data_IF_475060273405
#
_entry.id   IF_475060273405
#
_cell.length_a   1.000
_cell.length_b   1.000
_cell.length_c   1.000
_cell.angle_alpha   90.00
_cell.angle_beta   90.00
_cell.angle_gamma   90.00
#
_symmetry.space_group_name_H-M   'P 1'
#
loop_
_entity.id
_entity.type
_entity.pdbx_description
1 polymer ?
#
# COMPACT_ATOMS: atom_id res chain seq x y z
N UNK A 1 -1.94 -26.05 8.33
CA UNK A 1 -0.70 -25.92 7.82
C UNK A 1 0.53 -26.32 8.16
N UNK A 2 1.24 -27.27 7.30
CA UNK A 2 2.76 -27.71 7.48
C UNK A 2 3.85 -26.92 7.46
N UNK A 3 4.42 -26.67 8.60
CA UNK A 3 5.22 -25.11 8.99
C UNK A 3 6.41 -25.93 8.13
N UNK A 4 6.65 -25.39 7.09
CA UNK A 4 7.95 -24.85 6.06
C UNK A 4 8.87 -24.51 6.53
N UNK A 5 9.79 -24.63 7.14
CA UNK A 5 10.70 -24.44 7.60
C UNK A 5 12.25 -25.03 7.82
N UNK A 6 12.43 -24.25 6.52
CA UNK A 6 14.37 -24.68 6.22
C UNK A 6 15.20 -23.81 7.28
N UNK A 7 15.42 -24.73 8.44
CA UNK A 7 17.36 -23.91 9.05
C UNK A 7 18.36 -23.89 8.39
N UNK A 8 19.13 -23.03 7.96
CA UNK A 8 20.21 -22.74 7.76
C UNK A 8 21.02 -23.36 8.42
N UNK A 9 21.46 -22.65 9.62
CA UNK A 9 21.92 -22.91 11.05
C UNK A 9 21.29 -22.73 12.11
N UNK A 10 21.69 -22.92 13.03
CA UNK A 10 21.20 -22.42 14.68
C UNK A 10 20.77 -20.74 14.22
N UNK A 11 20.99 -19.85 14.03
CA UNK A 11 20.80 -18.87 14.24
C UNK A 11 20.17 -18.10 12.87
N UNK A 12 19.84 -18.66 11.70
CA UNK A 12 19.25 -18.24 10.50
C UNK A 12 17.90 -18.77 9.86
N UNK A 13 16.88 -19.10 9.88
CA UNK A 13 16.04 -20.06 9.21
C UNK A 13 15.02 -18.98 8.27
N UNK A 14 14.76 -19.98 7.21
CA UNK A 14 13.43 -19.86 6.65
C UNK A 14 12.46 -20.18 6.82
N UNK A 15 11.28 -19.56 6.83
CA UNK A 15 9.67 -19.81 7.31
C UNK A 15 9.06 -19.53 5.77
N UNK A 16 8.48 -20.31 5.38
CA UNK A 16 7.03 -20.23 4.10
C UNK A 16 6.04 -19.26 4.61
N UNK A 17 5.24 -18.49 4.19
CA UNK A 17 4.42 -17.98 4.31
C UNK A 17 3.60 -17.20 3.18
N UNK A 18 2.60 -17.22 3.45
CA UNK A 18 0.98 -16.61 1.91
C UNK A 18 1.77 -15.80 1.37
N UNK A 19 2.69 -15.26 1.95
CA UNK A 19 3.33 -14.03 0.63
C UNK A 19 5.14 -14.63 0.41
N UNK A 20 5.30 -15.78 0.71
CA UNK A 20 6.33 -16.39 0.27
C UNK A 20 7.23 -16.62 1.39
N UNK A 21 8.56 -16.85 0.56
CA UNK A 21 9.59 -17.30 1.91
C UNK A 21 10.09 -16.01 2.75
N UNK A 22 10.51 -15.70 3.57
CA UNK A 22 10.62 -15.02 4.86
C UNK A 22 12.18 -15.44 5.53
N UNK A 23 13.42 -14.82 5.22
CA UNK A 23 13.91 -15.01 6.23
C UNK A 23 14.31 -14.22 7.22
N UNK A 24 14.70 -15.00 8.41
CA UNK A 24 14.33 -14.27 10.32
C UNK A 24 16.20 -15.49 10.59
N UNK A 25 16.76 -14.14 11.40
CA UNK A 25 17.81 -14.81 12.38
C UNK A 25 18.92 -13.89 11.66
N UNK A 26 20.04 -14.06 12.54
CA UNK A 26 21.24 -13.69 12.25
C UNK A 26 22.43 -14.39 11.18
N UNK A 27 22.48 -13.64 9.96
CA UNK A 27 23.87 -14.45 9.39
C UNK A 27 25.12 -13.89 9.91
N UNK A 28 25.71 -14.66 10.24
CA UNK A 28 27.19 -14.53 10.28
C UNK A 28 27.84 -14.23 9.24
N UNK A 29 28.40 -12.67 9.31
CA UNK A 29 28.59 -12.18 8.46
C UNK A 29 30.23 -12.37 8.22
N UNK A 30 30.93 -12.54 7.10
CA UNK A 30 32.21 -12.65 7.15
C UNK A 30 32.66 -11.11 7.48
N UNK A 31 33.33 -10.41 8.00
CA UNK A 31 34.06 -8.99 8.34
C UNK A 31 34.49 -8.17 6.91
N UNK A 32 33.26 -7.81 6.13
CA UNK A 32 33.68 -6.93 5.12
C UNK A 32 33.38 -5.78 5.52
N UNK A 33 33.76 -4.87 5.63
CA UNK A 33 33.41 -3.55 6.68
C UNK A 33 32.39 -2.73 5.16
N UNK A 34 31.89 -3.15 4.71
CA UNK A 34 30.51 -2.44 4.00
C UNK A 34 29.59 -2.37 4.67
N UNK A 35 29.57 -1.23 5.68
CA UNK A 35 28.43 -0.58 6.30
C UNK A 35 26.87 -0.88 5.76
N UNK A 36 26.46 -1.51 5.91
CA UNK A 36 24.44 -2.12 5.45
C UNK A 36 24.22 -1.46 6.29
N UNK A 37 23.87 -0.40 6.90
CA UNK A 37 23.01 0.19 7.95
C UNK A 37 21.41 -0.48 7.27
N UNK A 38 20.45 -0.61 7.74
CA UNK A 38 19.52 -1.05 7.42
C UNK A 38 18.92 0.04 8.71
N UNK A 39 17.89 1.01 7.99
CA UNK A 39 16.99 2.05 8.59
C UNK A 39 15.81 1.49 8.70
N UNK A 40 15.55 0.83 9.77
CA UNK A 40 13.99 0.62 10.15
C UNK A 40 13.76 1.94 10.64
N UNK A 41 12.65 2.77 9.55
CA UNK A 41 12.00 3.62 10.30
C UNK A 41 11.13 2.89 10.80
N UNK A 42 10.93 3.12 12.04
CA UNK A 42 9.91 3.17 13.40
C UNK A 42 9.05 4.45 13.22
N UNK A 43 7.99 4.22 12.42
CA UNK A 43 7.03 5.74 12.52
C UNK A 43 6.76 5.65 14.12
N UNK A 44 7.28 5.87 14.67
CA UNK A 44 7.02 6.84 16.34
C UNK A 44 5.46 7.57 16.10
N UNK A 45 5.11 8.21 15.54
CA UNK A 45 4.18 8.71 14.76
C UNK A 45 2.71 7.81 15.44
N UNK A 46 1.95 8.29 15.86
CA UNK A 46 0.56 7.54 15.91
C UNK A 46 -0.24 6.96 14.80
N UNK A 47 -1.13 6.27 14.66
CA UNK A 47 -1.98 5.80 13.23
C UNK A 47 -2.58 7.25 12.72
N UNK A 48 -3.21 7.77 13.69
CA UNK A 48 -3.80 9.57 13.10
C UNK A 48 -3.02 10.03 12.56
N UNK A 49 -1.54 10.36 13.09
CA UNK A 49 0.11 11.28 12.72
C UNK A 49 0.05 10.61 11.39
N UNK A 50 -0.21 9.97 10.90
CA UNK A 50 0.11 8.73 10.13
C UNK A 50 -0.78 9.58 8.62
N UNK A 51 -2.06 8.83 9.00
CA UNK A 51 -3.12 9.29 8.62
C UNK A 51 -3.35 10.56 7.80
N UNK A 52 -3.20 11.56 9.30
CA UNK A 52 -2.80 13.17 9.21
C UNK A 52 -1.95 13.54 7.42
N UNK A 53 -1.07 12.91 7.70
CA UNK A 53 0.19 13.29 7.27
C UNK A 53 0.07 12.69 5.81
N UNK A 54 -0.53 11.92 5.50
CA UNK A 54 -0.88 11.47 4.24
C UNK A 54 -2.04 11.98 3.64
N UNK A 55 -2.97 12.84 3.97
CA UNK A 55 -4.07 13.41 3.62
C UNK A 55 -3.45 14.77 3.19
N UNK A 56 -2.73 15.13 4.53
CA UNK A 56 -2.20 16.43 4.22
C UNK A 56 -1.31 16.27 2.58
N UNK A 57 -0.66 15.63 2.51
CA UNK A 57 0.84 15.26 1.41
C UNK A 57 0.03 14.88 0.04
N UNK A 58 -1.59 14.40 -0.19
CA UNK A 58 -2.68 14.05 -0.86
C UNK A 58 -3.38 15.55 -1.36
N UNK A 59 -3.61 16.44 -0.58
CA UNK A 59 -3.96 17.22 -0.52
C UNK A 59 -3.19 18.53 -1.43
N UNK A 60 -2.04 18.32 -1.19
CA UNK A 60 -0.52 19.33 -1.81
C UNK A 60 -0.71 19.08 -3.49
N UNK A 61 -1.18 18.52 -3.84
CA UNK A 61 -1.81 18.03 -5.40
C UNK A 61 -3.11 18.49 -6.15
N UNK A 62 -3.97 18.39 -5.27
CA UNK A 62 -4.99 19.28 -5.31
C UNK A 62 -5.06 20.88 -5.36
N UNK A 63 -4.99 21.43 -6.40
CA UNK A 63 -5.45 22.58 -6.83
C UNK A 63 -6.35 23.59 -6.37
N UNK A 64 -7.40 24.08 -5.48
CA UNK A 64 -8.37 25.00 -5.58
C UNK A 64 -8.31 26.06 -6.32
N UNK A 65 -8.70 25.44 -8.07
CA UNK A 65 -8.75 26.07 -8.93
C UNK A 65 -10.77 26.81 -8.58
N UNK A 66 -11.07 27.71 -8.71
CA UNK A 66 -12.29 28.27 -8.55
C UNK A 66 -12.58 28.09 -9.70
N UNK A 67 -12.32 27.90 -10.88
CA UNK A 67 -13.59 27.27 -12.37
C UNK A 67 -12.82 25.61 -12.42
N UNK A 68 -12.51 24.84 -11.45
CA UNK A 68 -12.52 23.58 -11.60
C UNK A 68 -13.86 22.98 -10.73
N UNK A 69 -14.70 22.80 -11.94
CA UNK A 69 -16.10 22.07 -11.68
C UNK A 69 -16.21 20.45 -10.96
N UNK A 70 -14.63 20.12 -11.41
CA UNK A 70 -14.54 18.48 -11.22
C UNK A 70 -15.06 17.84 -10.46
N UNK A 71 -15.44 18.36 -9.41
CA UNK A 71 -16.80 17.62 -8.20
C UNK A 71 -18.01 17.82 -9.06
N UNK A 72 -18.50 18.74 -9.55
CA UNK A 72 -20.00 18.63 -10.20
C UNK A 72 -19.87 17.48 -11.49
N UNK A 73 -18.32 17.37 -11.98
CA UNK A 73 -18.08 16.36 -13.26
C UNK A 73 -18.19 15.17 -12.64
N UNK A 74 -17.57 14.86 -11.49
CA UNK A 74 -17.51 13.31 -11.00
C UNK A 74 -19.04 13.37 -10.43
N UNK A 75 -19.80 14.51 -9.94
CA UNK A 75 -21.48 13.81 -9.28
C UNK A 75 -22.01 13.43 -10.88
N UNK A 76 -22.24 14.09 -11.41
CA UNK A 76 -23.08 13.57 -13.04
C UNK A 76 -22.64 12.47 -13.63
N UNK A 77 -21.52 11.76 -13.32
CA UNK A 77 -20.78 10.40 -14.10
C UNK A 77 -21.58 9.42 -13.15
N UNK A 78 -21.24 10.25 -11.60
CA UNK A 78 -21.94 8.84 -10.46
C UNK A 78 -23.07 8.99 -10.71
N UNK A 79 -24.00 9.88 -10.98
CA UNK A 79 -25.41 9.74 -11.49
C UNK A 79 -26.21 9.12 -13.03
N UNK A 80 -25.12 9.27 -13.68
CA UNK A 80 -25.49 8.89 -14.80
C UNK A 80 -24.91 7.40 -15.00
N UNK A 81 -24.22 6.91 -14.65
CA UNK A 81 -23.74 5.35 -14.29
C UNK A 81 -23.72 4.69 -12.71
N UNK A 82 -24.29 4.73 -11.82
CA UNK A 82 -25.07 4.17 -11.31
C UNK A 82 -26.00 3.43 -11.12
N UNK A 83 -25.56 1.65 -11.11
CA UNK A 83 -26.17 1.06 -11.02
C UNK A 83 -26.38 -0.40 -9.86
N UNK A 84 -27.87 -0.36 -9.86
CA UNK A 84 -27.85 -1.68 -8.92
C UNK A 84 -28.28 -3.18 -9.43
N UNK A 85 -27.00 -3.95 -9.40
CA UNK A 85 -27.06 -5.18 -9.86
C UNK A 85 -27.11 -5.74 -8.97
N UNK A 86 -28.49 -6.26 -8.30
CA UNK A 86 -28.54 -7.33 -7.50
C UNK A 86 -28.34 -6.94 -5.29
N UNK A 87 -26.95 -7.52 -5.55
CA UNK A 87 -26.46 -6.95 -4.49
C UNK A 87 -24.67 -5.38 -4.25
N UNK A 88 -25.14 -5.39 -5.35
CA UNK A 88 -23.99 -4.54 -5.18
C UNK A 88 -24.47 -3.02 -6.05
N UNK A 89 -23.86 -1.86 -5.96
CA UNK A 89 -23.79 -0.74 -6.66
C UNK A 89 -22.49 -0.78 -6.92
N UNK A 90 -22.78 -0.30 -8.50
CA UNK A 90 -21.70 -0.69 -9.16
C UNK A 90 -21.28 1.24 -10.43
N UNK A 91 -20.64 1.52 -10.74
CA UNK A 91 -20.35 3.16 -10.60
C UNK A 91 -18.92 3.02 -11.60
N UNK A 92 -18.92 3.73 -12.96
CA UNK A 92 -18.38 3.69 -13.74
C UNK A 92 -17.45 4.75 -13.62
N UNK A 93 -15.65 4.37 -13.30
CA UNK A 93 -14.59 5.57 -13.03
C UNK A 93 -14.32 6.24 -14.45
N UNK A 94 -14.26 7.50 -14.27
CA UNK A 94 -14.18 8.59 -15.27
C UNK A 94 -12.97 8.08 -16.68
N UNK A 95 -12.04 7.75 -16.27
CA UNK A 95 -11.03 7.37 -16.67
C UNK A 95 -10.60 5.92 -17.23
N UNK A 96 -11.84 4.98 -16.81
CA UNK A 96 -11.60 3.99 -17.54
C UNK A 96 -11.96 3.28 -18.57
N UNK A 97 -12.57 4.20 -19.53
CA UNK A 97 -13.54 4.02 -20.87
C UNK A 97 -12.77 3.13 -21.70
N UNK A 98 -11.39 2.76 -21.50
CA UNK A 98 -10.75 1.93 -22.43
C UNK A 98 -9.78 0.99 -21.97
N UNK A 99 -9.98 0.35 -20.45
CA UNK A 99 -9.45 -1.12 -20.23
C UNK A 99 -9.76 -2.15 -20.96
N UNK A 100 -9.55 -2.47 -21.71
CA UNK A 100 -10.04 -3.99 -22.82
C UNK A 100 -9.29 -4.80 -21.79
#
# INVERSE_FOLDING_TARGET
MKDNVYKVNDELIFRETEFGWVAGGRLQENKNNNNLSCYLLKDDNSVEDTLKLFFELESLAVKDDPYYHEEDQAMNIFKETIQFNNERYVVELPFRKNWK
#
